data_IF_472668569192
#
_entry.id   IF_472668569192
#
_cell.length_a   1.000
_cell.length_b   1.000
_cell.length_c   1.000
_cell.angle_alpha   90.00
_cell.angle_beta   90.00
_cell.angle_gamma   90.00
#
_symmetry.space_group_name_H-M   'P 1'
#
loop_
_entity.id
_entity.type
_entity.pdbx_description
1 polymer ?
#
# COMPACT_ATOMS: atom_id res chain seq x y z
N UNK A 1 10.49 -6.43 -13.64
CA UNK A 1 8.85 -5.69 -12.72
C UNK A 1 8.92 -5.63 -11.17
N UNK A 2 7.92 -4.91 -10.09
CA UNK A 2 7.06 -4.90 -9.17
C UNK A 2 6.90 -6.45 -8.54
N UNK A 3 7.18 -6.82 -7.51
CA UNK A 3 7.21 -8.02 -6.32
C UNK A 3 6.62 -7.30 -5.43
N UNK A 4 5.50 -8.01 -4.60
CA UNK A 4 5.66 -7.56 -3.08
C UNK A 4 5.28 -8.86 -2.00
N UNK A 5 5.36 -8.76 -1.24
CA UNK A 5 4.92 -9.95 -0.19
C UNK A 5 3.85 -10.34 0.14
N UNK A 6 2.38 -9.65 -0.37
CA UNK A 6 1.35 -9.94 -0.58
C UNK A 6 0.92 -10.98 -2.05
N UNK A 7 1.88 -10.70 -2.84
CA UNK A 7 1.83 -11.60 -4.00
C UNK A 7 2.41 -13.04 -3.90
N UNK A 8 2.73 -13.50 -2.83
CA UNK A 8 3.13 -15.32 -2.45
C UNK A 8 2.30 -15.83 -2.37
N UNK A 9 1.20 -15.56 -1.22
CA UNK A 9 -0.19 -16.42 -1.21
C UNK A 9 -0.74 -16.98 -2.22
N UNK A 10 -1.41 -15.92 -3.64
CA UNK A 10 -2.10 -16.23 -4.90
C UNK A 10 -0.93 -17.08 -5.45
N UNK A 11 0.22 -16.62 -5.44
CA UNK A 11 1.41 -17.22 -6.66
C UNK A 11 1.86 -18.87 -6.24
N UNK A 12 1.87 -18.83 -4.91
CA UNK A 12 2.56 -20.16 -4.72
C UNK A 12 1.21 -21.10 -4.63
N UNK A 13 -0.63 -20.66 -4.30
CA UNK A 13 -1.94 -21.81 -4.45
C UNK A 13 -1.67 -21.65 -5.88
N UNK A 14 -1.31 -21.11 -6.40
CA UNK A 14 -1.38 -21.10 -7.96
C UNK A 14 -0.49 -22.10 -8.77
N UNK A 15 0.78 -22.07 -7.80
CA UNK A 15 1.48 -23.39 -8.17
C UNK A 15 1.31 -24.54 -7.43
N UNK A 16 0.60 -24.85 -6.31
CA UNK A 16 0.07 -26.08 -6.11
C UNK A 16 -1.16 -26.44 -6.96
N UNK A 17 -1.79 -25.95 -8.05
CA UNK A 17 -2.49 -26.00 -8.31
C UNK A 17 -4.11 -25.23 -8.43
N UNK A 18 -4.17 -24.47 -7.36
CA UNK A 18 -5.47 -23.45 -7.53
C UNK A 18 -4.82 -21.63 -7.97
N UNK A 19 -5.14 -21.71 -9.02
CA UNK A 19 -4.71 -20.34 -9.77
C UNK A 19 -5.77 -19.49 -9.67
N UNK A 20 -7.36 -19.55 -9.04
CA UNK A 20 -8.05 -19.08 -9.22
C UNK A 20 -8.48 -18.92 -7.59
N UNK A 21 -7.50 -19.13 -6.92
CA UNK A 21 -7.68 -18.38 -5.28
C UNK A 21 -8.56 -17.69 -5.06
N UNK A 22 -8.00 -16.62 -5.82
CA UNK A 22 -8.57 -14.94 -5.24
C UNK A 22 -10.02 -14.98 -5.33
N UNK A 23 -10.74 -15.33 -6.47
CA UNK A 23 -11.98 -15.02 -7.14
C UNK A 23 -12.69 -16.57 -6.09
N UNK A 24 -12.01 -17.60 -5.79
CA UNK A 24 -12.64 -18.30 -4.67
C UNK A 24 -12.88 -18.13 -3.39
N UNK A 25 -11.73 -16.97 -3.07
CA UNK A 25 -11.77 -16.24 -1.74
C UNK A 25 -12.87 -15.39 -1.55
N UNK A 26 -12.94 -14.58 -2.49
CA UNK A 26 -13.89 -13.34 -2.72
C UNK A 26 -15.27 -14.04 -2.89
N UNK A 27 -15.33 -15.17 -3.11
CA UNK A 27 -17.05 -15.65 -2.93
C UNK A 27 -17.32 -16.03 -1.83
N UNK A 28 -16.05 -16.85 -1.27
CA UNK A 28 -16.56 -17.69 -0.07
C UNK A 28 -15.73 -19.48 -0.32
N UNK A 29 -15.15 -19.23 0.34
CA UNK A 29 -14.07 -20.57 -0.13
C UNK A 29 -13.89 -21.49 1.47
N UNK A 30 -14.11 -22.47 1.45
CA UNK A 30 -13.91 -23.78 2.90
C UNK A 30 -12.83 -24.03 2.90
N UNK A 31 -11.78 -24.35 3.92
CA UNK A 31 -10.55 -24.59 3.42
C UNK A 31 -10.34 -24.89 5.08
N UNK A 32 -9.54 -26.59 5.45
CA UNK A 32 -8.81 -26.79 6.73
C UNK A 32 -10.23 -26.53 7.70
N UNK A 33 -11.01 -26.82 7.34
CA UNK A 33 -12.88 -26.95 8.73
C UNK A 33 -13.44 -25.64 8.74
N UNK A 34 -12.93 -24.64 7.84
CA UNK A 34 -13.25 -23.13 7.97
C UNK A 34 -13.57 -22.36 6.81
N UNK A 35 -14.76 -21.55 6.87
CA UNK A 35 -14.78 -20.74 5.71
C UNK A 35 -14.04 -19.49 5.76
N UNK A 36 -13.59 -19.03 4.67
CA UNK A 36 -12.95 -17.78 4.51
C UNK A 36 -14.12 -16.78 3.02
N UNK A 37 -14.19 -15.49 3.87
CA UNK A 37 -14.57 -14.87 2.82
C UNK A 37 -13.56 -13.75 2.69
N UNK A 38 -12.92 -13.22 1.89
CA UNK A 38 -11.41 -11.87 2.12
C UNK A 38 -11.60 -11.78 0.67
N UNK A 39 -11.10 -10.63 0.22
CA UNK A 39 -10.66 -10.03 -0.30
C UNK A 39 -8.82 -10.23 -0.79
N UNK A 40 -8.11 -10.04 -1.85
CA UNK A 40 -6.61 -10.66 -1.49
C UNK A 40 -6.26 -9.62 -2.66
N UNK A 41 -5.44 -8.57 -2.06
CA UNK A 41 -4.81 -7.67 -3.02
C UNK A 41 -3.36 -8.08 -3.93
N UNK A 42 -2.88 -9.18 -3.47
CA UNK A 42 -1.72 -10.03 -4.02
C UNK A 42 -2.24 -10.22 -5.70
N UNK A 43 -1.11 -10.37 -5.96
CA UNK A 43 -1.31 -10.87 -7.83
C UNK A 43 -0.90 -11.95 -7.66
N UNK A 44 -0.96 -13.46 -8.88
CA UNK A 44 -0.63 -14.66 -9.17
C UNK A 44 0.44 -14.20 -10.13
N UNK A 45 1.63 -14.10 -9.37
CA UNK A 45 2.74 -14.02 -10.14
C UNK A 45 3.96 -14.95 -11.00
N UNK A 46 3.22 -16.24 -10.91
CA UNK A 46 3.65 -17.78 -11.73
C UNK A 46 4.20 -17.71 -12.79
N UNK A 47 3.46 -16.75 -13.87
CA UNK A 47 3.69 -17.01 -15.43
C UNK A 47 4.57 -15.83 -15.39
N UNK A 48 4.83 -14.67 -14.45
CA UNK A 48 6.08 -13.88 -14.89
C UNK A 48 6.99 -14.42 -14.31
N UNK A 49 7.41 -15.59 -13.50
CA UNK A 49 8.51 -16.11 -12.74
C UNK A 49 8.95 -16.89 -13.86
N UNK A 50 7.92 -17.53 -14.32
CA UNK A 50 8.35 -18.64 -15.49
C UNK A 50 8.85 -18.73 -16.57
N UNK A 51 8.65 -16.68 -17.00
CA UNK A 51 9.46 -16.35 -17.98
C UNK A 51 10.14 -15.84 -17.53
N UNK A 52 11.12 -15.78 -16.58
CA UNK A 52 12.09 -15.21 -16.20
C UNK A 52 11.95 -13.78 -15.83
N UNK A 53 11.21 -13.44 -15.67
CA UNK A 53 10.62 -11.72 -15.44
C UNK A 53 10.67 -11.07 -16.20
N UNK A 54 10.11 -11.62 -17.68
CA UNK A 54 10.09 -11.21 -19.14
C UNK A 54 9.04 -10.31 -19.55
N UNK A 55 9.18 -9.27 -19.60
CA UNK A 55 7.90 -8.01 -19.79
C UNK A 55 7.58 -7.20 -18.70
N UNK A 56 6.08 -6.95 -18.79
CA UNK A 56 5.26 -6.00 -17.69
C UNK A 56 4.85 -7.26 -17.18
N UNK A 57 5.30 -7.66 -15.41
CA UNK A 57 4.76 -8.12 -14.77
C UNK A 57 3.25 -7.77 -14.22
N UNK A 58 2.70 -8.43 -13.39
CA UNK A 58 0.88 -8.31 -13.20
C UNK A 58 1.07 -7.39 -12.14
N UNK A 59 1.68 -6.88 -11.62
CA UNK A 59 2.03 -5.60 -10.32
C UNK A 59 2.52 -4.65 -11.29
N UNK A 60 1.51 -3.62 -11.16
CA UNK A 60 1.85 -2.06 -12.08
C UNK A 60 2.21 -0.87 -11.01
N UNK A 61 1.46 -1.21 -9.66
CA UNK A 61 1.72 -0.17 -8.49
C UNK A 61 1.98 -0.91 -7.49
N UNK A 62 2.29 -0.19 -6.19
CA UNK A 62 2.35 -0.58 -4.91
C UNK A 62 2.10 0.58 -3.81
N UNK A 63 1.08 0.39 -2.64
CA UNK A 63 1.16 1.44 -2.00
C UNK A 63 1.67 1.21 -0.85
N UNK A 64 2.09 2.17 -0.38
CA UNK A 64 2.76 2.72 1.21
C UNK A 64 1.52 3.10 2.33
N UNK A 65 1.68 2.13 2.96
CA UNK A 65 0.56 2.49 4.54
C UNK A 65 1.45 2.74 5.44
N UNK A 66 1.20 3.60 6.10
CA UNK A 66 1.97 3.97 7.40
C UNK A 66 1.57 2.94 8.49
N UNK A 67 1.99 3.00 9.71
CA UNK A 67 1.53 2.29 10.84
C UNK A 67 0.29 2.23 11.36
N UNK A 68 -0.28 3.92 11.41
CA UNK A 68 -1.73 3.67 11.26
C UNK A 68 -2.74 3.64 10.69
N UNK A 69 -2.60 3.13 9.26
CA UNK A 69 -3.20 2.73 8.11
C UNK A 69 -3.28 3.70 7.38
N UNK A 70 -2.57 4.68 7.24
CA UNK A 70 -2.90 6.48 6.44
C UNK A 70 -2.31 6.00 4.78
N UNK A 71 -2.52 6.28 4.09
CA UNK A 71 -1.86 5.91 2.46
C UNK A 71 -0.92 7.08 2.94
N UNK A 72 0.51 6.22 2.90
CA UNK A 72 1.89 7.41 2.47
C UNK A 72 2.38 7.69 1.02
N UNK A 73 2.48 7.04 0.43
CA UNK A 73 2.71 7.05 -1.07
C UNK A 73 2.13 5.95 -1.87
N UNK A 74 1.88 6.80 -3.41
CA UNK A 74 1.74 5.42 -3.96
C UNK A 74 2.71 5.24 -5.03
N UNK A 75 3.20 3.73 -5.71
CA UNK A 75 4.40 3.89 -7.20
C UNK A 75 3.63 3.40 -8.18
N UNK A 76 3.74 3.90 -9.19
CA UNK A 76 3.27 3.40 -10.63
C UNK A 76 4.69 3.14 -11.47
N UNK A 77 4.64 2.09 -12.30
CA UNK A 77 6.33 1.77 -12.90
C UNK A 77 7.73 2.13 -11.92
N UNK A 78 8.12 3.00 -12.58
CA UNK A 78 9.34 3.78 -11.64
C UNK A 78 8.71 5.22 -10.83
N UNK A 79 8.01 5.54 -10.94
CA UNK A 79 7.43 6.94 -10.18
C UNK A 79 6.69 6.57 -8.46
N UNK A 80 7.24 7.22 -7.78
CA UNK A 80 6.55 7.32 -6.77
C UNK A 80 5.76 8.45 -6.14
N UNK A 81 5.02 8.47 -5.75
CA UNK A 81 4.45 9.94 -5.53
C UNK A 81 4.13 9.90 -3.68
N UNK A 82 4.82 10.81 -2.94
CA UNK A 82 4.36 10.78 -1.36
C UNK A 82 3.44 11.32 -1.17
N UNK A 83 2.57 11.32 -0.10
CA UNK A 83 1.82 11.87 0.38
C UNK A 83 1.98 12.48 2.02
N UNK A 84 2.93 11.75 2.43
CA UNK A 84 3.63 12.19 3.60
C UNK A 84 4.66 11.36 4.06
N UNK A 85 5.23 12.32 5.09
CA UNK A 85 7.04 12.14 5.41
C UNK A 85 7.42 11.83 6.97
N UNK A 86 8.24 10.84 6.67
CA UNK A 86 8.94 10.30 7.97
C UNK A 86 10.07 11.03 8.35
N UNK A 87 10.06 11.83 9.02
CA UNK A 87 11.56 13.11 9.66
C UNK A 87 12.18 11.85 10.41
N UNK A 88 12.20 10.91 11.29
CA UNK A 88 12.92 10.27 12.04
C UNK A 88 13.72 9.54 11.35
N UNK A 89 14.91 9.44 11.91
CA UNK A 89 16.59 8.32 11.66
C UNK A 89 16.63 7.86 12.56
N UNK A 90 17.25 6.03 11.95
CA UNK A 90 17.21 5.01 13.12
C UNK A 90 15.92 4.99 14.06
N UNK A 91 16.27 4.89 15.31
CA UNK A 91 15.07 4.32 16.08
C UNK A 91 14.03 5.80 16.41
N UNK A 92 14.45 6.56 15.93
CA UNK A 92 13.35 7.69 16.40
C UNK A 92 12.36 7.43 15.37
N UNK A 93 12.23 6.53 14.09
CA UNK A 93 11.32 6.56 13.13
C UNK A 93 10.27 5.95 14.28
N UNK A 94 10.44 5.29 14.80
CA UNK A 94 9.24 4.44 15.62
C UNK A 94 8.49 5.62 16.94
N UNK A 95 8.84 6.43 16.90
CA UNK A 95 8.49 7.87 17.88
C UNK A 95 8.03 8.94 17.29
N UNK A 96 8.44 9.66 16.29
CA UNK A 96 7.92 10.72 15.13
C UNK A 96 6.60 10.03 14.49
N UNK A 97 5.54 11.08 14.21
CA UNK A 97 4.41 10.65 13.45
C UNK A 97 5.04 11.36 12.03
N UNK A 98 4.27 10.34 11.16
CA UNK A 98 4.28 10.83 9.87
C UNK A 98 3.93 12.56 9.81
N UNK A 99 4.77 13.09 8.61
CA UNK A 99 3.71 14.20 8.44
C UNK A 99 3.17 14.07 7.32
N UNK A 100 1.96 15.22 6.75
CA UNK A 100 1.51 15.70 5.44
C UNK A 100 2.20 16.89 5.22
N UNK A 101 2.24 16.26 3.55
CA UNK A 101 3.32 17.18 2.68
C UNK A 101 1.79 17.87 2.12
N UNK A 102 2.19 19.30 1.99
CA UNK A 102 1.22 20.38 1.43
C UNK A 102 1.75 20.45 -0.14
N UNK A 103 2.65 19.48 -0.42
CA UNK A 103 2.99 19.67 -1.95
C UNK A 103 3.36 17.80 -1.79
N UNK A 104 3.12 16.85 -2.65
CA UNK A 104 3.66 15.54 -2.72
C UNK A 104 4.81 15.83 -3.51
N UNK A 105 5.64 14.43 -2.69
CA UNK A 105 6.94 14.83 -3.31
C UNK A 105 6.99 13.48 -4.68
N UNK A 106 7.33 13.60 -5.58
CA UNK A 106 7.27 12.86 -6.95
C UNK A 106 8.53 12.58 -7.14
N UNK A 107 9.16 11.80 -6.94
CA UNK A 107 10.92 10.43 -7.16
C UNK A 107 10.25 9.27 -8.36
N UNK A 108 11.41 9.63 -9.15
CA UNK A 108 11.84 8.58 -9.94
C UNK A 108 12.70 7.54 -8.62
N UNK A 109 11.83 6.33 -8.76
CA UNK A 109 13.21 4.82 -8.36
C UNK A 109 13.61 3.89 -8.91
N UNK A 110 14.24 4.38 -10.63
CA UNK A 110 15.02 3.85 -10.79
C UNK A 110 16.48 5.13 -11.12
N UNK A 111 16.34 6.23 -11.26
CA UNK A 111 17.31 7.09 -11.13
C UNK A 111 17.75 7.47 -9.90
N UNK A 112 16.75 7.07 -8.66
CA UNK A 112 17.13 7.70 -7.29
C UNK A 112 16.29 6.32 -6.64
N UNK A 113 17.35 5.19 -6.33
CA UNK A 113 16.78 4.30 -5.72
C UNK A 113 16.72 4.22 -3.92
N UNK A 114 17.49 5.29 -3.80
CA UNK A 114 17.04 5.77 -2.05
C UNK A 114 16.98 6.68 -1.69
N UNK A 115 16.00 7.63 -2.64
CA UNK A 115 14.88 8.81 -2.49
C UNK A 115 15.56 9.71 -1.37
N UNK A 116 16.78 9.50 -2.19
CA UNK A 116 17.70 11.31 -1.60
C UNK A 116 17.69 12.92 -2.02
N UNK A 117 16.86 12.69 -3.24
CA UNK A 117 16.82 13.65 -4.23
C UNK A 117 16.18 14.74 -3.65
N UNK A 118 14.85 14.49 -2.95
CA UNK A 118 14.25 15.83 -2.31
C UNK A 118 15.66 16.90 -1.55
N UNK A 119 16.21 16.06 -0.74
CA UNK A 119 17.34 16.50 0.33
C UNK A 119 18.51 17.14 -0.52
N UNK A 120 19.17 16.19 -1.47
CA UNK A 120 20.57 16.48 -1.84
C UNK A 120 20.23 17.33 -3.35
N UNK A 121 19.12 16.71 -4.43
CA UNK A 121 19.55 17.03 -5.78
C UNK A 121 19.36 19.17 -5.79
N UNK A 122 19.95 19.47 -6.46
CA UNK A 122 19.71 20.82 -6.75
C UNK A 122 18.60 21.56 -7.33
N UNK A 123 18.97 20.23 -8.46
CA UNK A 123 17.61 20.42 -9.75
C UNK A 123 16.75 19.52 -9.57
N UNK A 124 15.86 18.76 -8.34
CA UNK A 124 15.23 18.32 -8.20
C UNK A 124 13.74 18.62 -8.02
N UNK A 125 13.36 19.88 -7.59
CA UNK A 125 12.45 20.47 -7.58
C UNK A 125 11.72 21.07 -8.78
N UNK A 126 12.31 21.63 -9.92
CA UNK A 126 12.36 21.64 -11.19
C UNK A 126 11.89 20.59 -11.85
N UNK A 127 12.59 19.53 -11.62
CA UNK A 127 12.26 18.20 -12.45
C UNK A 127 10.76 17.63 -11.55
N UNK A 128 10.70 17.42 -10.29
CA UNK A 128 9.46 17.32 -9.95
C UNK A 128 8.23 18.41 -10.28
N UNK A 129 8.64 19.52 -10.57
CA UNK A 129 7.47 20.81 -10.98
C UNK A 129 6.97 19.88 -12.30
N UNK A 130 7.99 19.71 -13.33
CA UNK A 130 7.93 19.53 -14.58
C UNK A 130 6.63 18.31 -14.52
N UNK A 131 6.94 17.70 -13.91
CA UNK A 131 5.60 15.63 -13.42
C UNK A 131 4.96 15.53 -12.28
N UNK A 132 4.50 16.87 -12.26
CA UNK A 132 3.11 16.88 -11.45
C UNK A 132 1.45 16.10 -11.55
N UNK A 133 1.83 16.39 -13.18
CA UNK A 133 0.96 15.25 -13.49
C UNK A 133 0.56 13.66 -13.04
N UNK A 134 2.03 13.47 -12.67
CA UNK A 134 1.78 12.24 -11.94
C UNK A 134 1.42 12.15 -10.67
N UNK A 135 1.36 13.13 -10.03
CA UNK A 135 0.61 13.53 -9.00
C UNK A 135 -1.23 13.07 -9.00
N UNK A 136 -1.63 13.35 -10.07
CA UNK A 136 -3.25 13.37 -10.62
C UNK A 136 -3.21 11.22 -10.57
N UNK A 137 -2.32 11.16 -11.81
CA UNK A 137 -2.29 10.14 -11.82
C UNK A 137 -2.18 9.10 -10.33
N UNK A 138 -1.34 9.50 -9.49
CA UNK A 138 -1.15 8.57 -8.09
C UNK A 138 -2.91 8.93 -7.70
N UNK A 139 -3.30 9.79 -7.73
CA UNK A 139 -4.59 10.25 -6.71
C UNK A 139 -6.01 9.44 -7.49
N UNK A 140 -6.13 8.82 -9.36
CA UNK A 140 -7.04 7.83 -9.53
C UNK A 140 -6.40 6.63 -9.12
N UNK A 141 -5.59 6.20 -9.12
CA UNK A 141 -4.75 4.73 -8.83
C UNK A 141 -4.99 4.62 -7.46
N UNK A 142 -5.13 5.23 -6.29
CA UNK A 142 -5.00 5.60 -5.22
C UNK A 142 -6.79 5.44 -4.63
N UNK A 143 -7.51 5.86 -5.72
CA UNK A 143 -8.82 6.05 -5.46
C UNK A 143 -9.43 4.69 -5.59
N UNK A 144 -8.75 3.58 -6.87
CA UNK A 144 -9.63 2.53 -7.06
C UNK A 144 -9.26 1.54 -5.89
N UNK A 145 -7.96 1.64 -4.83
CA UNK A 145 -7.51 1.33 -4.07
C UNK A 145 -8.65 0.84 -2.60
N UNK A 146 -8.97 2.91 -1.94
CA UNK A 146 -9.87 3.44 -1.86
C UNK A 146 -11.20 2.78 -1.66
N UNK A 147 -11.74 2.71 -2.88
CA UNK A 147 -13.20 1.91 -3.17
C UNK A 147 -13.09 0.13 -2.48
N UNK A 148 -12.01 -0.64 -2.73
CA UNK A 148 -12.04 -1.51 -2.40
C UNK A 148 -12.08 -1.57 -0.46
N UNK A 149 -11.14 -0.28 0.18
CA UNK A 149 -11.62 -0.94 1.83
C UNK A 149 -13.24 0.00 1.92
N UNK A 150 -14.04 0.40 0.95
CA UNK A 150 -15.52 0.72 1.51
C UNK A 150 -16.15 -0.97 1.05
N UNK A 151 -16.09 -1.85 -0.08
CA UNK A 151 -16.50 -2.88 -0.09
C UNK A 151 -15.83 -3.80 1.07
N UNK A 152 -14.30 -3.92 1.05
CA UNK A 152 -14.05 -4.57 1.95
C UNK A 152 -12.84 -4.08 3.36
N UNK A 153 -13.86 -3.92 4.22
CA UNK A 153 -13.23 -2.95 5.09
C UNK A 153 -12.43 -3.62 6.34
N UNK A 154 -11.66 -2.99 6.76
CA UNK A 154 -10.21 -3.77 7.44
C UNK A 154 -11.04 -4.48 8.96
N UNK A 155 -10.74 -5.62 9.44
CA UNK A 155 -10.96 -6.48 10.22
C UNK A 155 -10.50 -5.76 11.23
N UNK A 156 -9.20 -5.59 11.08
CA UNK A 156 -8.71 -5.27 12.61
C UNK A 156 -8.14 -4.05 12.33
N UNK A 157 -8.14 -2.76 13.31
CA UNK A 157 -7.55 -1.67 13.08
C UNK A 157 -6.43 -1.53 13.36
N UNK A 158 -5.42 -0.84 12.82
CA UNK A 158 -3.64 -1.06 12.89
C UNK A 158 -3.64 -0.30 14.19
N UNK A 159 -2.60 -1.30 14.63
CA UNK A 159 -2.05 -1.32 16.18
C UNK A 159 -1.01 0.03 15.99
N UNK A 160 -1.56 1.08 16.09
CA UNK A 160 -1.02 2.33 17.26
C UNK A 160 -0.93 2.43 18.18
N UNK A 161 -0.04 2.97 18.84
CA UNK A 161 0.50 3.18 20.16
C UNK A 161 -0.43 5.01 20.72
N UNK A 162 -0.83 5.51 19.77
CA UNK A 162 -0.94 7.18 19.83
C UNK A 162 -2.49 6.68 20.77
N UNK A 163 -2.07 7.53 21.71
CA UNK A 163 -3.31 7.80 22.50
C UNK A 163 -4.61 8.25 21.63
N UNK A 164 -4.50 9.34 20.57
CA UNK A 164 -5.75 9.69 20.30
C UNK A 164 -6.42 8.82 19.53
N UNK A 165 -5.58 7.27 18.70
CA UNK A 165 -6.62 5.99 18.59
C UNK A 165 -7.43 5.83 19.97
N UNK A 166 -6.78 5.68 20.97
CA UNK A 166 -7.33 5.03 22.66
C UNK A 166 -8.23 5.61 22.63
N UNK A 167 -8.53 6.76 22.34
CA UNK A 167 -9.62 7.81 22.97
C UNK A 167 -10.69 8.08 21.91
N UNK A 168 -10.16 7.56 20.58
CA UNK A 168 -11.39 7.72 19.37
C UNK A 168 -12.20 5.80 19.87
N UNK A 169 -10.94 4.91 20.19
CA UNK A 169 -11.61 3.62 20.39
C UNK A 169 -12.80 4.11 22.01
N UNK A 170 -12.58 4.55 23.01
CA UNK A 170 -13.09 4.79 23.96
C UNK A 170 -14.56 5.69 23.83
N UNK A 171 -14.65 6.41 22.82
CA UNK A 171 -15.65 7.34 22.31
C UNK A 171 -16.54 6.24 21.85
N UNK A 172 -16.37 5.75 20.97
CA UNK A 172 -16.96 4.58 20.12
C UNK A 172 -17.59 3.85 21.23
N UNK A 173 -17.15 3.32 22.80
CA UNK A 173 -17.79 2.45 23.42
C UNK A 173 -18.81 3.24 23.58
N UNK A 174 -18.37 4.37 24.76
CA UNK A 174 -19.62 5.54 25.09
C UNK A 174 -20.50 5.43 24.59
N UNK A 175 -20.78 5.72 23.25
CA UNK A 175 -21.80 6.05 22.22
C UNK A 175 -22.25 4.59 21.96
N UNK A 176 -21.98 3.54 22.35
CA UNK A 176 -22.81 2.41 21.99
C UNK A 176 -23.32 1.66 23.24
N UNK A 177 -23.10 2.34 24.51
CA UNK A 177 -23.75 1.72 25.51
C UNK A 177 -25.06 2.68 25.22
N UNK A 178 -26.20 1.79 25.24
CA UNK A 178 -27.67 2.29 25.50
C UNK A 178 -27.75 2.64 26.97
N UNK A 179 -28.65 3.54 27.36
CA UNK A 179 -28.77 4.19 28.63
C UNK A 179 -29.96 2.98 28.98
#
# INVERSE_FOLDING_TARGET
GIVSHQDWLPTLLAAAGEPDIKEKLLEGHSAMGRDYKVHLDGYNMLDYFKSGGEGDGPRQEFFYFTDTGGLSAVRHGDIKVMFTKQEGHGFNVWKQPYTPLGWPDVINLRADPFESAPHESIGWADWAVRRMYATQGAAVVATEVIKTFVEHPPRQEPGSFNVDAIIAQLQKVVQKSPN
#
